data_IF_344261921573
#
_entry.id   IF_344261921573
#
_cell.length_a   1.000
_cell.length_b   1.000
_cell.length_c   1.000
_cell.angle_alpha   90.00
_cell.angle_beta   90.00
_cell.angle_gamma   90.00
#
_symmetry.space_group_name_H-M   'P 1'
#
loop_
_entity.id
_entity.type
_entity.pdbx_description
1 polymer ?
#
# COMPACT_ATOMS: atom_id res chain seq x y z
N UNK A 1 40.02 -28.86 52.32
CA UNK A 1 39.95 -26.92 52.78
C UNK A 1 39.49 -25.86 51.68
N UNK A 2 39.08 -24.55 52.32
CA UNK A 2 39.35 -23.48 52.11
C UNK A 2 38.20 -23.12 50.55
N UNK A 3 36.70 -23.02 51.21
CA UNK A 3 36.52 -21.54 51.49
C UNK A 3 36.83 -20.02 50.74
N UNK A 4 36.18 -20.01 49.95
CA UNK A 4 36.35 -18.04 49.37
C UNK A 4 34.95 -18.00 49.13
N UNK A 5 33.65 -17.41 50.04
CA UNK A 5 33.29 -16.09 49.67
C UNK A 5 33.63 -15.25 49.82
N UNK A 6 33.14 -14.07 48.88
CA UNK A 6 32.91 -13.00 48.68
C UNK A 6 31.41 -12.11 48.50
N UNK A 7 31.53 -11.71 49.50
CA UNK A 7 30.44 -10.63 49.64
C UNK A 7 30.90 -9.24 49.24
N UNK A 8 30.88 -8.67 48.79
CA UNK A 8 30.41 -7.09 48.95
C UNK A 8 28.97 -6.47 48.85
N UNK A 9 28.43 -5.98 49.76
CA UNK A 9 28.27 -4.60 50.43
C UNK A 9 27.97 -3.82 49.45
N UNK A 10 26.50 -3.20 49.59
CA UNK A 10 25.79 -2.11 50.44
C UNK A 10 26.00 -0.46 50.07
N UNK A 11 25.03 0.07 49.19
CA UNK A 11 25.06 1.42 49.58
C UNK A 11 23.59 1.58 48.77
N UNK A 12 22.29 1.55 49.87
CA UNK A 12 22.43 2.88 50.40
C UNK A 12 21.26 4.31 49.16
N UNK A 13 20.09 4.44 49.37
CA UNK A 13 19.30 5.61 49.51
C UNK A 13 20.02 6.58 48.81
N UNK A 14 18.80 6.97 47.53
CA UNK A 14 18.89 8.57 47.79
C UNK A 14 17.43 8.49 47.12
N UNK A 15 16.80 9.59 47.71
CA UNK A 15 14.98 9.82 47.38
C UNK A 15 16.24 11.33 46.56
N UNK A 16 14.65 12.03 46.23
CA UNK A 16 14.34 13.01 45.32
C UNK A 16 15.13 13.17 44.01
N UNK A 17 13.84 13.55 42.88
CA UNK A 17 13.56 14.47 42.53
C UNK A 17 12.98 14.38 41.31
N UNK A 18 11.65 15.10 41.55
CA UNK A 18 10.78 14.70 40.05
C UNK A 18 10.53 15.86 39.23
N UNK A 19 10.96 15.64 37.72
CA UNK A 19 10.91 17.08 36.90
C UNK A 19 9.37 17.09 36.62
N UNK A 20 8.30 18.27 37.62
CA UNK A 20 7.34 18.50 37.30
C UNK A 20 7.60 19.52 35.57
N UNK A 21 7.30 18.67 34.03
CA UNK A 21 7.06 19.23 32.92
C UNK A 21 5.94 19.73 32.34
N UNK A 22 5.81 20.71 32.96
CA UNK A 22 4.65 21.78 32.10
C UNK A 22 4.37 21.21 30.71
N UNK A 23 2.85 22.17 31.42
CA UNK A 23 1.55 21.92 30.20
C UNK A 23 1.84 22.85 29.26
N UNK A 24 2.01 22.46 28.06
CA UNK A 24 2.03 23.83 27.07
C UNK A 24 0.27 23.50 26.47
N UNK A 25 -0.02 24.55 26.91
CA UNK A 25 -1.45 25.34 26.54
C UNK A 25 -1.10 25.42 25.16
N UNK A 26 -1.69 25.17 24.27
CA UNK A 26 -1.33 25.74 23.26
C UNK A 26 -2.72 26.31 22.92
N UNK A 27 -2.59 27.69 23.08
CA UNK A 27 -3.42 28.85 22.68
C UNK A 27 -4.18 28.41 20.98
N UNK A 28 -5.39 28.05 20.70
CA UNK A 28 -5.87 27.86 19.27
C UNK A 28 -6.15 29.38 19.19
N UNK A 29 -5.87 30.60 18.14
CA UNK A 29 -6.74 31.38 17.87
C UNK A 29 -7.94 30.81 17.10
N UNK A 30 -9.28 31.47 17.70
CA UNK A 30 -10.57 31.28 17.80
C UNK A 30 -10.81 32.14 16.12
N UNK A 31 -11.41 30.77 15.31
CA UNK A 31 -11.36 31.03 13.80
C UNK A 31 -12.66 32.48 13.48
N UNK A 32 -12.38 33.63 12.82
CA UNK A 32 -13.15 34.69 12.71
C UNK A 32 -14.64 33.91 12.30
N UNK A 33 -15.80 34.76 12.70
CA UNK A 33 -17.21 34.38 12.61
C UNK A 33 -17.06 34.64 11.16
N UNK A 34 -17.67 33.59 10.43
CA UNK A 34 -18.38 33.34 8.92
C UNK A 34 -19.63 34.29 8.54
N UNK A 35 -19.42 35.53 8.20
CA UNK A 35 -20.69 36.66 7.48
C UNK A 35 -21.03 35.75 6.59
N UNK A 36 -21.96 34.94 6.26
CA UNK A 36 -23.16 34.39 5.53
C UNK A 36 -23.76 35.95 4.79
N UNK A 37 -23.03 36.47 3.91
CA UNK A 37 -23.60 37.57 2.45
C UNK A 37 -24.76 36.60 1.53
N UNK A 38 -25.81 36.96 1.75
CA UNK A 38 -27.07 36.42 0.60
C UNK A 38 -26.78 36.85 -0.57
N UNK A 39 -26.19 35.68 -1.23
CA UNK A 39 -26.21 35.40 -3.06
C UNK A 39 -27.22 35.53 -3.50
N UNK A 40 -27.74 36.73 -4.26
CA UNK A 40 -28.98 36.40 -5.33
C UNK A 40 -28.88 35.48 -5.81
N UNK A 41 -30.05 34.36 -5.54
CA UNK A 41 -30.15 33.06 -6.58
C UNK A 41 -30.34 33.75 -7.79
N UNK A 42 -29.07 32.71 -9.28
CA UNK A 42 -29.48 33.15 -10.54
C UNK A 42 -30.45 31.95 -10.60
N UNK A 43 -31.08 32.38 -11.94
CA UNK A 43 -31.99 31.51 -12.10
C UNK A 43 -31.78 30.19 -13.11
N UNK A 44 -32.30 29.30 -12.50
CA UNK A 44 -31.91 27.58 -12.64
C UNK A 44 -32.08 27.40 -13.77
N UNK A 45 -31.38 27.14 -15.03
CA UNK A 45 -31.61 26.31 -16.68
C UNK A 45 -31.96 25.29 -16.43
N UNK A 46 -32.80 24.22 -17.08
CA UNK A 46 -33.30 23.04 -16.83
C UNK A 46 -32.00 22.27 -17.33
N UNK A 47 -31.64 21.27 -16.28
CA UNK A 47 -30.47 20.51 -16.08
C UNK A 47 -30.63 19.47 -17.49
N UNK A 48 -29.82 19.52 -17.89
CA UNK A 48 -28.99 18.48 -18.98
C UNK A 48 -29.25 17.36 -18.08
N UNK A 49 -29.89 16.34 -18.98
CA UNK A 49 -29.44 14.74 -18.42
C UNK A 49 -28.24 14.39 -18.24
N UNK A 50 -27.44 14.38 -16.80
CA UNK A 50 -26.06 13.92 -16.90
C UNK A 50 -26.34 12.34 -17.41
N UNK A 51 -25.97 11.87 -18.34
CA UNK A 51 -25.31 10.56 -18.88
C UNK A 51 -24.20 10.18 -17.92
N UNK A 52 -24.48 9.31 -17.04
CA UNK A 52 -23.84 8.47 -16.27
C UNK A 52 -22.56 8.43 -16.98
N UNK A 53 -21.10 8.86 -16.57
CA UNK A 53 -19.90 7.87 -17.13
C UNK A 53 -19.80 6.77 -17.54
N UNK A 54 -19.82 5.63 -18.53
CA UNK A 54 -19.61 4.39 -18.89
C UNK A 54 -18.20 4.11 -18.06
N UNK A 55 -18.12 3.12 -17.12
CA UNK A 55 -17.14 2.81 -16.27
C UNK A 55 -15.99 3.18 -17.36
N UNK A 56 -14.56 3.48 -17.21
CA UNK A 56 -13.54 3.32 -17.82
C UNK A 56 -13.11 2.28 -17.68
N UNK A 57 -14.01 1.32 -18.96
CA UNK A 57 -13.35 -0.06 -18.98
C UNK A 57 -12.18 -0.15 -20.12
N UNK A 58 -10.88 -0.24 -18.91
CA UNK A 58 -9.45 -0.97 -19.41
C UNK A 58 -9.91 -1.94 -20.29
N UNK A 59 -9.36 -1.91 -21.65
CA UNK A 59 -9.75 -2.85 -22.27
C UNK A 59 -9.21 -4.28 -21.65
N UNK A 60 -10.45 -5.51 -21.36
CA UNK A 60 -10.32 -6.43 -20.65
C UNK A 60 -9.38 -7.52 -21.69
N UNK A 61 -7.83 -7.31 -21.25
CA UNK A 61 -7.47 -8.60 -22.51
C UNK A 61 -8.05 -9.74 -21.92
N UNK A 62 -8.59 -10.52 -23.02
CA UNK A 62 -8.76 -12.07 -22.99
C UNK A 62 -7.64 -12.83 -22.35
N UNK A 63 -8.33 -13.72 -21.13
CA UNK A 63 -7.62 -14.50 -20.72
C UNK A 63 -6.94 -15.73 -22.12
N UNK A 64 -6.26 -15.31 -22.62
CA UNK A 64 -5.28 -16.08 -23.88
C UNK A 64 -4.13 -15.94 -22.98
N UNK A 65 -4.14 -17.66 -22.16
CA UNK A 65 -2.86 -18.00 -21.54
C UNK A 65 -1.97 -17.93 -22.59
N UNK A 66 -0.50 -17.03 -22.80
CA UNK A 66 0.58 -17.85 -22.93
C UNK A 66 0.79 -17.82 -24.29
N UNK A 67 1.41 -16.70 -24.71
CA UNK A 67 2.81 -16.69 -26.04
C UNK A 67 3.70 -15.20 -24.97
N UNK A 68 4.62 -15.56 -25.02
CA UNK A 68 5.61 -14.46 -24.53
C UNK A 68 5.40 -13.99 -23.36
N UNK A 69 4.61 -15.23 -21.96
CA UNK A 69 5.31 -14.76 -20.65
C UNK A 69 6.69 -15.06 -19.99
N UNK A 70 7.05 -14.54 -19.78
CA UNK A 70 8.66 -14.48 -19.24
C UNK A 70 8.90 -14.89 -18.04
N UNK A 71 7.39 -15.13 -16.92
CA UNK A 71 7.47 -15.68 -15.34
C UNK A 71 6.15 -15.79 -15.56
N UNK A 72 5.73 -16.75 -14.76
CA UNK A 72 4.49 -16.90 -13.73
C UNK A 72 4.52 -17.69 -12.84
N UNK A 73 3.68 -17.09 -11.67
CA UNK A 73 4.08 -17.12 -10.14
C UNK A 73 2.26 -17.85 -9.52
N UNK A 74 2.30 -19.20 -8.72
CA UNK A 74 1.66 -19.07 -8.27
C UNK A 74 1.23 -19.35 -6.90
N UNK A 75 0.47 -18.43 -5.63
CA UNK A 75 0.17 -18.42 -4.54
C UNK A 75 -1.19 -19.00 -4.11
N UNK A 76 -1.35 -19.45 -2.84
CA UNK A 76 -2.47 -20.06 -2.43
C UNK A 76 -3.93 -19.39 -2.86
N UNK A 77 -3.54 -17.87 -3.03
CA UNK A 77 -4.82 -17.06 -3.24
C UNK A 77 -4.83 -16.63 -4.93
N UNK A 78 -3.66 -16.59 -5.48
CA UNK A 78 -3.33 -15.65 -6.49
C UNK A 78 -2.82 -16.46 -7.52
N UNK A 79 -2.95 -16.25 -9.23
CA UNK A 79 -2.28 -16.63 -9.61
C UNK A 79 -1.48 -15.22 -10.50
N UNK A 80 -0.14 -15.30 -11.26
CA UNK A 80 0.29 -14.09 -11.45
C UNK A 80 1.19 -14.56 -12.98
N UNK A 81 1.23 -13.88 -14.31
CA UNK A 81 1.67 -13.92 -15.30
C UNK A 81 2.66 -12.47 -15.35
N UNK A 82 3.84 -12.47 -15.33
CA UNK A 82 4.55 -11.76 -16.21
C UNK A 82 4.64 -11.88 -17.77
N UNK A 83 3.92 -11.03 -18.86
CA UNK A 83 4.13 -11.04 -19.81
C UNK A 83 4.74 -9.82 -20.90
N UNK A 84 5.41 -10.27 -21.66
CA UNK A 84 5.80 -9.17 -22.76
C UNK A 84 5.25 -9.21 -23.93
N UNK A 85 4.93 -7.71 -24.05
CA UNK A 85 4.21 -7.41 -25.58
C UNK A 85 4.16 -5.80 -26.09
N UNK A 86 5.24 -5.95 -27.57
CA UNK A 86 5.81 -5.08 -28.07
C UNK A 86 6.59 -3.62 -27.28
N UNK A 87 7.52 -4.97 -26.68
CA UNK A 87 8.59 -4.00 -26.05
C UNK A 87 8.47 -3.69 -24.67
N UNK A 88 7.27 -4.17 -23.79
CA UNK A 88 6.88 -3.74 -22.33
C UNK A 88 6.41 -4.71 -21.64
N UNK A 89 6.95 -4.99 -20.57
CA UNK A 89 5.83 -6.38 -19.53
C UNK A 89 4.98 -5.77 -18.72
N UNK A 90 3.79 -6.62 -19.01
CA UNK A 90 2.66 -6.34 -17.89
C UNK A 90 2.79 -7.79 -17.21
N UNK A 91 2.10 -7.32 -16.13
CA UNK A 91 1.55 -7.93 -14.75
C UNK A 91 -0.07 -8.30 -15.23
N UNK A 92 0.05 -9.77 -14.79
CA UNK A 92 -1.52 -10.23 -15.01
C UNK A 92 -1.45 -10.68 -13.52
N UNK A 93 -2.34 -10.56 -12.67
CA UNK A 93 -3.10 -11.30 -11.59
C UNK A 93 -4.34 -11.55 -11.92
N UNK A 94 -4.71 -12.70 -11.27
CA UNK A 94 -5.86 -13.09 -10.87
C UNK A 94 -6.02 -14.25 -9.87
N UNK A 95 -7.26 -13.96 -8.55
CA UNK A 95 -7.79 -14.52 -7.88
C UNK A 95 -9.15 -14.53 -7.66
N UNK A 96 -9.84 -15.27 -6.62
CA UNK A 96 -11.24 -15.02 -6.57
C UNK A 96 -11.92 -13.89 -6.52
N UNK A 97 -11.30 -12.86 -5.92
CA UNK A 97 -11.79 -11.60 -6.19
C UNK A 97 -11.52 -11.15 -7.25
N UNK A 98 -11.11 -11.44 -8.26
CA UNK A 98 -11.18 -10.75 -9.94
C UNK A 98 -9.44 -10.46 -10.34
N UNK A 99 -9.57 -10.00 -11.53
CA UNK A 99 -8.44 -9.89 -12.17
C UNK A 99 -7.80 -8.84 -12.53
N UNK A 100 -6.57 -8.34 -12.88
CA UNK A 100 -5.69 -6.90 -13.00
C UNK A 100 -5.11 -7.41 -13.86
N UNK A 101 -4.61 -6.52 -14.51
CA UNK A 101 -3.71 -6.33 -15.59
C UNK A 101 -2.87 -4.45 -15.34
N UNK A 102 -1.56 -4.79 -15.27
CA UNK A 102 -0.77 -3.34 -14.91
C UNK A 102 0.46 -3.31 -15.61
N UNK A 103 1.10 -2.57 -15.72
CA UNK A 103 2.36 -1.96 -16.39
C UNK A 103 3.23 -3.18 -15.48
N UNK A 104 4.29 -3.59 -16.11
CA UNK A 104 5.23 -4.05 -14.71
C UNK A 104 6.73 -3.59 -15.42
N UNK A 105 8.11 -3.62 -14.18
CA UNK A 105 9.12 -3.31 -14.66
C UNK A 105 9.63 -4.56 -13.80
N UNK A 106 11.16 -4.88 -14.16
CA UNK A 106 11.97 -5.61 -13.70
C UNK A 106 12.81 -4.71 -13.05
N UNK A 107 12.73 -5.49 -11.77
CA UNK A 107 13.99 -4.34 -10.78
C UNK A 107 14.99 -5.46 -9.80
N UNK A 108 15.72 -5.69 -10.13
CA UNK A 108 16.75 -7.05 -10.13
C UNK A 108 16.48 -8.21 -10.59
N UNK A 109 16.41 -9.02 -9.49
CA UNK A 109 15.86 -10.52 -9.89
C UNK A 109 14.51 -10.65 -9.39
N UNK A 110 13.18 -9.04 -9.49
CA UNK A 110 11.96 -9.67 -9.07
C UNK A 110 11.47 -8.15 -10.33
N UNK A 111 10.15 -8.51 -10.43
CA UNK A 111 9.31 -7.55 -10.48
C UNK A 111 8.52 -6.77 -10.00
N UNK A 112 8.11 -5.56 -10.09
CA UNK A 112 7.57 -4.28 -9.96
C UNK A 112 6.57 -4.21 -10.66
N UNK A 113 5.30 -3.98 -10.02
CA UNK A 113 4.12 -3.00 -11.25
C UNK A 113 4.16 -1.45 -11.18
N UNK A 114 3.95 -0.69 -12.46
CA UNK A 114 3.04 0.36 -12.12
C UNK A 114 2.17 0.60 -10.65
N UNK A 115 2.03 2.17 -10.17
CA UNK A 115 1.51 2.02 -9.00
C UNK A 115 0.13 2.11 -9.48
N UNK A 116 -0.94 1.51 -9.08
CA UNK A 116 -2.65 1.66 -9.32
C UNK A 116 -3.65 2.15 -7.56
N UNK A 117 -4.12 3.17 -7.56
CA UNK A 117 -4.69 3.59 -6.45
C UNK A 117 -3.77 3.44 -5.43
N UNK A 118 -2.33 3.77 -5.48
CA UNK A 118 -1.01 3.64 -4.33
C UNK A 118 -0.75 2.91 -4.08
N UNK A 119 -1.58 1.20 -4.72
CA UNK A 119 -0.74 -0.18 -4.68
C UNK A 119 0.27 -0.21 -5.47
N UNK A 120 1.24 -0.96 -5.06
CA UNK A 120 2.40 -1.73 -6.01
C UNK A 120 2.47 -3.02 -5.47
N UNK A 121 2.65 -3.73 -6.86
CA UNK A 121 2.75 -5.54 -6.57
C UNK A 121 4.19 -5.43 -6.68
N UNK A 122 4.64 -6.32 -6.06
CA UNK A 122 6.25 -6.76 -6.22
C UNK A 122 5.97 -8.50 -6.42
N UNK A 123 6.80 -9.23 -6.97
CA UNK A 123 6.54 -10.55 -7.30
C UNK A 123 8.05 -11.32 -7.80
N UNK A 124 8.70 -12.40 -7.12
CA UNK A 124 9.30 -12.84 -7.11
C UNK A 124 9.36 -14.37 -6.71
N UNK A 125 10.28 -15.44 -6.83
CA UNK A 125 9.88 -16.69 -6.67
C UNK A 125 9.85 -16.78 -5.43
N UNK A 126 9.90 -16.03 -4.13
CA UNK A 126 9.63 -16.37 -2.64
C UNK A 126 8.29 -16.18 -2.10
N UNK A 127 7.59 -14.99 -3.28
CA UNK A 127 6.25 -14.20 -2.52
C UNK A 127 5.91 -13.07 -3.67
N UNK A 128 4.69 -13.09 -3.40
CA UNK A 128 3.83 -11.91 -4.15
C UNK A 128 3.48 -10.81 -3.04
N UNK A 129 4.20 -9.94 -2.82
CA UNK A 129 3.77 -9.10 -1.59
C UNK A 129 3.58 -7.35 -2.29
N UNK A 130 2.12 -6.85 -1.42
CA UNK A 130 1.54 -5.93 -2.09
C UNK A 130 1.57 -4.75 -1.23
N UNK A 131 2.12 -3.84 -1.78
CA UNK A 131 2.55 -2.56 -0.53
C UNK A 131 1.18 -1.05 -1.31
N UNK A 132 1.23 -0.74 0.05
CA UNK A 132 0.51 0.57 -0.43
C UNK A 132 0.83 2.05 0.31
N UNK A 133 1.41 2.94 -0.29
CA UNK A 133 1.87 3.99 -0.20
C UNK A 133 3.37 3.94 0.10
N UNK A 134 3.81 2.92 0.27
CA UNK A 134 5.64 2.18 0.02
C UNK A 134 5.64 1.09 1.61
N UNK A 135 4.22 0.71 2.40
CA UNK A 135 3.81 -0.24 3.28
C UNK A 135 3.36 -1.43 2.43
N UNK A 136 4.07 -2.72 2.91
CA UNK A 136 3.67 -3.60 2.74
C UNK A 136 2.01 -4.44 3.15
N UNK A 137 1.35 -4.49 2.78
CA UNK A 137 -0.04 -4.49 3.33
C UNK A 137 -0.59 -6.14 3.08
N UNK A 138 0.33 -6.91 2.24
CA UNK A 138 0.05 -8.63 2.45
C UNK A 138 1.24 -8.68 1.65
N UNK A 139 1.58 -9.93 1.86
CA UNK A 139 2.49 -10.92 1.34
C UNK A 139 2.06 -12.59 1.52
N UNK A 140 1.73 -12.99 0.23
CA UNK A 140 1.39 -14.44 -0.11
C UNK A 140 2.93 -15.11 -0.51
N UNK A 141 3.76 -16.35 -0.05
CA UNK A 141 4.65 -17.53 -0.38
C UNK A 141 3.99 -17.39 -2.16
N UNK A 142 5.35 -17.85 -2.80
CA UNK A 142 4.82 -17.93 -3.91
C UNK A 142 5.04 -19.98 -3.99
N UNK A 143 4.18 -20.51 -3.88
CA UNK A 143 4.17 -22.28 -4.44
C UNK A 143 4.41 -22.73 -5.51
N UNK A 144 4.85 -22.00 -6.43
CA UNK A 144 5.33 -22.36 -7.54
C UNK A 144 5.47 -21.42 -8.57
N UNK A 145 6.60 -21.40 -9.76
CA UNK A 145 7.45 -20.68 -10.56
C UNK A 145 7.66 -21.79 -11.67
N UNK A 146 7.42 -20.91 -12.90
CA UNK A 146 8.22 -21.19 -13.87
C UNK A 146 8.45 -20.45 -15.02
#
# INVERSE_FOLDING_TARGET
>A
MRRRRLRNAAAALALLSAPALTACVTYLPAAPPTITIPVPAAPVAPAAPVVPAAPHQVPQPSPARTSGCVASYETAQSRVDICGSAGSLYYYGSSDSGSITLRAYPSGSWYVTETNDGHVYHVDDSALTIARYGTIISSQSVLSSS
#
